data_IF_417529620342
#
_entry.id   IF_417529620342
#
_cell.length_a   1.000
_cell.length_b   1.000
_cell.length_c   1.000
_cell.angle_alpha   90.00
_cell.angle_beta   90.00
_cell.angle_gamma   90.00
#
_symmetry.space_group_name_H-M   'P 1'
#
loop_
_entity.id
_entity.type
_entity.pdbx_description
1 polymer ?
#
# COMPACT_ATOMS: atom_id res chain seq x y z
N UNK A 1 -2.41 38.14 3.39
CA UNK A 1 -1.80 38.14 2.29
C UNK A 1 -0.27 37.54 2.05
N UNK A 2 0.40 36.54 2.09
CA UNK A 2 1.48 35.99 2.46
C UNK A 2 1.86 36.33 0.27
N UNK A 3 2.39 36.53 0.08
CA UNK A 3 3.06 36.59 -1.52
C UNK A 3 3.95 35.20 -1.68
N UNK A 4 2.38 34.71 -2.13
CA UNK A 4 3.19 33.31 -2.85
C UNK A 4 4.44 33.29 -3.73
N UNK A 5 5.86 32.72 -3.57
CA UNK A 5 6.96 32.44 -4.49
C UNK A 5 6.39 32.39 -5.67
N UNK A 6 7.20 32.49 -7.00
CA UNK A 6 7.39 32.19 -8.16
C UNK A 6 7.28 31.06 -8.46
N UNK A 7 6.32 30.21 -9.42
CA UNK A 7 7.12 28.72 -9.29
C UNK A 7 8.53 27.85 -9.08
N UNK A 8 9.35 29.10 -9.70
CA UNK A 8 10.79 28.49 -9.47
C UNK A 8 11.14 28.68 -8.52
N UNK A 9 10.35 28.86 -7.25
CA UNK A 9 10.99 29.06 -5.41
C UNK A 9 10.50 27.87 -5.06
N UNK A 10 9.35 26.97 -5.65
CA UNK A 10 9.00 26.22 -4.72
C UNK A 10 10.01 24.44 -4.60
N UNK A 11 10.51 24.57 -3.63
CA UNK A 11 10.91 22.94 -3.65
C UNK A 11 9.96 22.35 -3.02
N UNK A 12 9.75 20.96 -3.74
CA UNK A 12 9.25 19.68 -2.90
C UNK A 12 10.02 18.53 -2.63
N UNK A 13 10.05 18.28 -1.78
CA UNK A 13 10.60 17.20 -1.08
C UNK A 13 9.66 16.49 -0.33
N UNK A 14 10.52 15.14 -1.00
CA UNK A 14 10.50 13.70 0.04
C UNK A 14 10.43 13.89 0.97
N UNK A 15 10.43 13.98 2.39
CA UNK A 15 10.29 14.25 3.89
C UNK A 15 10.54 12.50 4.42
N UNK A 16 11.58 11.90 3.48
CA UNK A 16 12.35 10.77 3.60
C UNK A 16 11.24 9.57 4.15
N UNK A 17 11.92 8.27 3.39
CA UNK A 17 11.41 7.11 3.36
C UNK A 17 12.76 6.40 4.20
N UNK A 18 11.74 5.27 4.77
CA UNK A 18 12.35 4.70 6.09
C UNK A 18 13.91 3.56 4.98
N UNK A 19 13.69 2.96 4.22
CA UNK A 19 14.35 2.08 3.58
C UNK A 19 14.63 3.26 2.09
N UNK A 20 15.65 2.12 1.63
CA UNK A 20 16.54 2.92 -0.01
C UNK A 20 15.30 2.35 -1.08
N UNK A 21 14.98 2.88 -1.89
CA UNK A 21 13.71 2.56 -3.14
C UNK A 21 14.15 1.91 -3.75
N UNK A 22 14.39 0.74 -3.16
CA UNK A 22 15.23 -0.53 -4.05
C UNK A 22 14.18 -1.81 -3.69
N UNK A 23 13.24 -1.64 -3.12
CA UNK A 23 11.98 -2.96 -2.65
C UNK A 23 11.11 -2.94 -3.25
N UNK A 24 10.70 -2.84 -4.48
CA UNK A 24 9.82 -2.98 -5.95
C UNK A 24 8.44 -2.59 -4.88
N UNK A 25 8.44 -1.83 -3.83
CA UNK A 25 7.39 -1.68 -2.92
C UNK A 25 7.01 -0.35 -2.46
N UNK A 26 6.97 -0.03 -0.90
CA UNK A 26 6.42 1.10 -0.62
C UNK A 26 7.48 2.40 -0.80
N UNK A 27 8.41 2.10 -0.56
CA UNK A 27 9.65 3.61 -0.28
C UNK A 27 9.86 3.27 -2.42
N UNK A 28 10.58 2.40 -3.26
CA UNK A 28 10.45 2.87 -4.22
C UNK A 28 9.33 3.37 -5.34
N UNK A 29 8.02 3.41 -4.82
CA UNK A 29 6.67 4.04 -5.37
C UNK A 29 6.39 5.54 -4.87
N UNK A 30 6.69 5.28 -3.69
CA UNK A 30 6.92 6.99 -3.04
C UNK A 30 8.35 7.78 -3.47
N UNK A 31 9.25 7.27 -3.37
CA UNK A 31 10.31 8.33 -4.17
C UNK A 31 9.99 8.33 -5.64
N UNK A 32 9.97 7.57 -6.72
CA UNK A 32 9.30 7.74 -7.82
C UNK A 32 8.22 8.41 -8.14
N UNK A 33 6.98 8.22 -7.55
CA UNK A 33 6.01 9.16 -7.83
C UNK A 33 6.49 10.65 -7.10
N UNK A 34 7.22 10.74 -5.95
CA UNK A 34 7.42 12.43 -5.77
C UNK A 34 8.39 12.87 -6.85
N UNK A 35 9.68 12.48 -7.23
CA UNK A 35 10.57 12.44 -8.31
C UNK A 35 9.34 12.95 -9.96
N UNK A 36 8.91 11.73 -10.05
CA UNK A 36 8.12 12.30 -11.14
C UNK A 36 6.83 13.67 -11.15
N UNK A 37 6.57 13.93 -9.48
CA UNK A 37 5.20 15.08 -9.55
C UNK A 37 6.61 16.19 -9.54
N UNK A 38 7.56 16.30 -8.59
CA UNK A 38 8.99 17.33 -8.89
C UNK A 38 8.96 17.34 -10.34
N UNK A 39 9.41 16.71 -11.64
CA UNK A 39 10.00 17.39 -12.41
C UNK A 39 7.90 17.46 -13.13
N UNK A 40 7.47 16.94 -13.40
CA UNK A 40 5.83 17.55 -14.05
C UNK A 40 5.50 19.17 -13.61
N UNK A 41 5.74 19.51 -12.47
CA UNK A 41 5.70 20.87 -11.75
C UNK A 41 6.56 22.05 -11.76
N UNK A 42 7.79 21.37 -12.51
CA UNK A 42 9.17 22.09 -12.27
C UNK A 42 9.72 22.55 -10.75
N UNK A 43 9.43 21.72 -10.09
CA UNK A 43 9.91 21.52 -8.76
C UNK A 43 11.53 20.89 -8.42
N UNK A 44 12.00 21.12 -7.33
CA UNK A 44 13.33 21.05 -6.74
C UNK A 44 12.78 19.34 -6.36
N UNK A 45 13.72 18.51 -6.20
CA UNK A 45 13.25 17.14 -5.53
C UNK A 45 14.40 16.79 -4.88
N UNK A 46 14.33 17.05 -3.51
CA UNK A 46 14.91 16.63 -2.27
C UNK A 46 14.71 15.52 -1.81
N UNK A 47 15.30 13.78 -2.20
CA UNK A 47 14.95 12.99 -1.15
C UNK A 47 16.01 12.59 -0.46
N UNK A 48 15.06 12.30 0.55
CA UNK A 48 16.04 11.56 2.26
C UNK A 48 15.81 9.84 2.41
N UNK A 49 16.22 9.51 2.11
CA UNK A 49 16.26 8.20 2.01
C UNK A 49 16.90 7.12 2.94
N UNK A 50 16.54 5.96 3.42
CA UNK A 50 17.31 5.10 3.88
C UNK A 50 17.35 5.52 5.45
N UNK A 51 16.13 6.42 5.90
CA UNK A 51 16.48 7.20 7.38
C UNK A 51 16.10 6.35 8.58
N UNK A 52 15.81 5.12 8.30
CA UNK A 52 15.35 3.79 9.15
C UNK A 52 13.70 4.09 10.24
N UNK A 53 14.00 3.69 11.32
CA UNK A 53 12.60 3.98 11.89
C UNK A 53 12.28 4.62 13.20
N UNK A 54 13.10 4.98 13.12
CA UNK A 54 14.16 6.12 14.69
C UNK A 54 13.30 7.57 14.84
N UNK A 55 14.07 8.10 15.53
CA UNK A 55 14.02 10.01 15.28
C UNK A 55 14.46 10.40 14.15
N UNK A 56 13.33 11.14 13.41
CA UNK A 56 13.78 12.01 12.43
C UNK A 56 13.26 13.68 12.04
N UNK A 57 13.60 13.85 13.57
CA UNK A 57 13.08 15.12 13.50
C UNK A 57 14.41 15.90 12.82
N UNK A 58 15.52 15.52 13.28
CA UNK A 58 17.17 16.32 12.80
C UNK A 58 16.69 16.27 11.54
N UNK A 59 16.29 15.68 10.43
CA UNK A 59 16.30 15.66 9.38
C UNK A 59 15.36 16.52 8.55
N UNK A 60 14.26 16.45 9.24
CA UNK A 60 13.37 16.98 8.64
C UNK A 60 13.37 18.81 8.80
N UNK A 61 13.97 18.82 9.99
CA UNK A 61 14.06 20.42 10.21
C UNK A 61 15.24 20.95 9.45
N UNK A 62 16.28 20.26 8.91
CA UNK A 62 17.46 20.21 7.62
C UNK A 62 16.53 20.51 6.66
N UNK A 63 15.45 19.21 5.94
CA UNK A 63 15.02 19.76 4.98
C UNK A 63 14.13 20.89 5.25
N UNK A 64 13.16 21.61 5.78
CA UNK A 64 13.00 22.54 6.09
C UNK A 64 13.83 23.42 6.16
N UNK A 65 14.57 23.75 6.50
CA UNK A 65 15.85 25.00 6.35
C UNK A 65 16.41 25.11 5.20
N UNK A 66 16.34 24.06 4.47
CA UNK A 66 16.62 24.12 2.80
C UNK A 66 15.74 24.81 1.74
N UNK A 67 15.02 24.85 2.23
CA UNK A 67 13.72 26.06 1.98
C UNK A 67 12.35 24.94 1.00
N UNK A 68 12.25 23.66 1.78
CA UNK A 68 10.82 23.26 1.71
C UNK A 68 9.40 23.62 1.55
N UNK A 69 9.01 23.56 0.48
CA UNK A 69 7.31 24.16 0.73
C UNK A 69 6.09 23.05 0.85
N UNK A 70 6.74 21.72 1.02
CA UNK A 70 5.95 20.74 1.01
C UNK A 70 7.12 19.65 1.42
N UNK A 71 6.58 18.79 2.79
CA UNK A 71 7.57 17.62 3.22
C UNK A 71 6.20 16.25 3.24
N UNK A 72 6.78 15.32 2.40
CA UNK A 72 6.46 13.63 2.64
C UNK A 72 6.78 13.33 3.01
N UNK A 73 6.12 12.89 4.09
CA UNK A 73 6.67 11.75 5.37
C UNK A 73 5.91 10.58 4.81
N UNK A 74 6.92 9.78 4.27
CA UNK A 74 6.48 8.18 3.90
C UNK A 74 7.04 7.55 4.51
N UNK A 75 6.58 7.64 5.85
CA UNK A 75 6.41 6.41 6.69
C UNK A 75 5.26 6.45 7.45
N UNK A 76 4.89 5.53 8.65
CA UNK A 76 3.89 6.38 9.72
C UNK A 76 4.96 5.97 10.94
N UNK A 77 5.67 5.77 11.08
CA UNK A 77 6.75 5.98 11.82
C UNK A 77 7.29 7.60 11.89
N UNK A 78 6.52 8.29 11.10
CA UNK A 78 7.29 9.45 11.04
C UNK A 78 6.17 10.35 11.86
N UNK A 79 4.40 10.44 11.68
CA UNK A 79 3.67 10.71 11.74
C UNK A 79 3.52 11.31 12.99
N UNK A 80 4.38 11.33 14.00
CA UNK A 80 4.50 12.37 15.26
C UNK A 80 5.84 13.48 15.02
N UNK A 81 6.77 12.88 14.28
CA UNK A 81 7.51 13.89 13.94
C UNK A 81 7.16 15.01 13.19
N UNK A 82 7.02 14.37 11.76
CA UNK A 82 6.36 15.42 10.47
C UNK A 82 5.52 16.23 11.11
N UNK A 83 4.73 16.15 11.51
CA UNK A 83 3.69 17.28 11.94
C UNK A 83 4.13 18.32 13.30
N UNK A 84 5.24 17.73 14.02
CA UNK A 84 5.68 18.71 15.02
C UNK A 84 6.59 19.69 14.44
N UNK A 85 7.88 19.28 13.47
CA UNK A 85 8.70 19.76 12.57
C UNK A 85 7.60 20.53 11.91
N UNK A 86 6.52 20.35 10.91
CA UNK A 86 5.91 21.63 10.16
C UNK A 86 5.59 22.41 11.23
N UNK A 87 4.56 22.24 12.36
CA UNK A 87 3.99 23.24 13.28
C UNK A 87 5.54 24.60 13.68
N UNK A 88 6.45 23.89 13.80
CA UNK A 88 8.05 24.51 14.19
C UNK A 88 8.14 25.92 12.90
N UNK A 89 8.77 24.78 11.96
CA UNK A 89 9.26 25.91 10.82
C UNK A 89 7.89 26.21 10.12
N UNK A 90 6.70 26.16 9.95
CA UNK A 90 5.81 27.12 9.22
C UNK A 90 5.75 26.15 7.68
N UNK A 91 6.35 24.75 7.02
CA UNK A 91 6.43 24.16 6.16
C UNK A 91 5.22 22.94 6.04
N UNK A 92 4.04 23.05 5.35
CA UNK A 92 3.23 21.71 4.91
C UNK A 92 4.00 20.28 5.06
N UNK A 93 2.56 19.49 5.85
CA UNK A 93 3.56 18.36 5.91
C UNK A 93 2.32 17.24 5.41
N UNK A 94 2.65 16.50 4.61
CA UNK A 94 1.47 15.40 4.14
C UNK A 94 2.22 13.63 5.25
N UNK A 95 1.35 13.42 5.80
CA UNK A 95 1.45 12.38 6.58
C UNK A 95 0.80 10.87 5.89
N UNK A 96 0.64 9.62 6.31
CA UNK A 96 0.10 8.24 6.19
C UNK A 96 0.04 7.90 7.15
N UNK A 97 -0.98 6.78 6.91
CA UNK A 97 -2.33 6.13 7.79
C UNK A 97 -2.40 6.60 8.60
N UNK A 98 -3.24 8.19 9.10
CA UNK A 98 -3.78 9.07 10.06
C UNK A 98 -4.90 9.65 9.70
N UNK A 99 -5.80 9.48 9.35
CA UNK A 99 -6.98 9.65 8.14
C UNK A 99 -8.01 10.53 8.89
N UNK A 100 -7.86 10.76 10.24
CA UNK A 100 -8.51 11.93 10.92
C UNK A 100 -7.42 13.20 11.75
N UNK A 101 -6.39 13.00 10.90
CA UNK A 101 -5.51 13.94 11.71
C UNK A 101 -4.81 15.07 10.46
N UNK A 102 -6.30 15.44 9.24
CA UNK A 102 -5.77 16.72 8.88
C UNK A 102 -6.20 17.74 9.13
N UNK A 103 -4.98 18.90 9.07
CA UNK A 103 -4.98 20.33 9.21
C UNK A 103 -4.72 21.40 8.09
N UNK A 104 -6.00 22.12 8.20
CA UNK A 104 -5.90 22.99 6.76
C UNK A 104 -4.86 23.88 6.24
N UNK A 105 -4.30 23.64 5.54
CA UNK A 105 -2.87 24.70 4.84
C UNK A 105 -1.72 24.00 5.99
N UNK A 106 -1.59 23.23 7.00
CA UNK A 106 -0.66 22.57 7.81
C UNK A 106 -0.29 21.00 7.24
N UNK A 107 -1.68 20.45 7.89
CA UNK A 107 -1.17 18.69 7.73
C UNK A 107 -2.41 18.03 7.05
N UNK A 108 -1.54 17.19 5.36
CA UNK A 108 -2.87 16.40 5.14
C UNK A 108 -2.68 14.82 5.42
N UNK A 109 -3.09 14.11 5.55
CA UNK A 109 -3.49 13.13 5.55
C UNK A 109 -3.70 11.92 3.79
N UNK A 110 -2.70 10.92 3.56
CA UNK A 110 -2.81 10.18 2.43
C UNK A 110 -2.99 8.63 2.80
N UNK A 111 -4.03 8.31 3.75
CA UNK A 111 -4.23 6.68 3.69
C UNK A 111 -4.64 6.04 2.65
N UNK A 112 -3.52 5.42 1.96
CA UNK A 112 -3.68 4.72 0.76
C UNK A 112 -4.29 3.14 1.18
N UNK A 113 -5.26 3.58 1.42
CA UNK A 113 -6.28 1.75 1.61
C UNK A 113 -6.13 0.94 0.69
N UNK A 114 -5.95 1.46 -0.91
CA UNK A 114 -5.78 0.23 -1.96
C UNK A 114 -6.84 -0.84 -1.92
N UNK A 115 -7.95 -0.80 -0.72
CA UNK A 115 -8.83 -1.73 -0.74
C UNK A 115 -9.83 -2.15 -2.23
N UNK A 116 -9.76 -1.04 -3.02
CA UNK A 116 -10.55 -1.39 -4.00
C UNK A 116 -9.27 -2.47 -4.81
N UNK A 117 -8.48 -2.41 -5.06
CA UNK A 117 -7.59 -2.97 -6.16
C UNK A 117 -7.69 -4.44 -5.13
N UNK A 118 -7.46 -4.92 -3.59
CA UNK A 118 -7.43 -6.08 -3.11
C UNK A 118 -9.13 -6.98 -2.62
N UNK A 119 -10.19 -6.20 -3.50
CA UNK A 119 -11.37 -7.06 -2.93
C UNK A 119 -11.01 -7.50 -4.50
N UNK A 120 -10.38 -7.29 -5.50
CA UNK A 120 -10.54 -8.18 -7.02
C UNK A 120 -9.54 -9.34 -6.85
N UNK A 121 -8.27 -8.74 -5.65
CA UNK A 121 -7.66 -9.61 -5.80
C UNK A 121 -7.79 -10.94 -5.00
N UNK A 122 -8.57 -10.49 -4.01
CA UNK A 122 -9.58 -11.87 -3.38
C UNK A 122 -10.31 -12.31 -4.10
N UNK A 123 -11.10 -11.71 -5.05
CA UNK A 123 -12.07 -12.27 -6.44
C UNK A 123 -10.93 -13.63 -7.30
N UNK A 124 -9.75 -13.10 -7.74
CA UNK A 124 -9.31 -13.73 -8.01
C UNK A 124 -8.05 -14.76 -7.45
N UNK A 125 -7.72 -14.63 -6.30
CA UNK A 125 -7.22 -15.70 -5.76
C UNK A 125 -8.52 -16.74 -5.57
N UNK A 126 -9.25 -16.72 -5.06
CA UNK A 126 -10.48 -17.73 -4.74
C UNK A 126 -10.96 -17.98 -6.04
N UNK A 127 -10.80 -17.83 -7.38
CA UNK A 127 -10.70 -18.51 -8.56
C UNK A 127 -9.81 -19.26 -8.58
N UNK A 128 -8.65 -19.21 -8.70
CA UNK A 128 -7.27 -19.46 -8.45
C UNK A 128 -7.19 -20.77 -7.58
N UNK A 129 -7.49 -20.78 -6.77
CA UNK A 129 -7.36 -21.89 -5.46
C UNK A 129 -7.80 -23.00 -5.74
N UNK A 130 -7.08 -23.87 -5.68
CA UNK A 130 -6.91 -25.16 -5.78
C UNK A 130 -7.47 -26.22 -4.43
N UNK A 131 -6.94 -25.94 -3.38
CA UNK A 131 -7.06 -26.29 -2.05
C UNK A 131 -8.32 -25.92 -1.09
N UNK A 132 -9.12 -24.66 -1.83
CA UNK A 132 -10.11 -24.07 -1.36
C UNK A 132 -9.33 -23.30 -0.15
N UNK A 133 -8.80 -22.77 -0.19
CA UNK A 133 -8.07 -21.94 0.76
C UNK A 133 -6.88 -21.20 0.53
N UNK A 134 -7.39 -20.25 0.49
CA UNK A 134 -6.52 -18.38 0.11
C UNK A 134 -5.58 -17.88 1.98
N UNK A 135 -4.30 -17.62 1.82
CA UNK A 135 -3.92 -17.04 3.04
C UNK A 135 -3.55 -15.34 2.79
N UNK A 136 -3.36 -14.57 3.92
CA UNK A 136 -3.10 -13.25 3.94
C UNK A 136 -2.02 -13.10 5.07
N UNK A 137 -0.74 -12.80 4.61
CA UNK A 137 0.29 -12.58 5.46
C UNK A 137 0.92 -10.59 5.17
N UNK A 138 0.56 -10.64 6.70
CA UNK A 138 0.82 -8.97 6.86
C UNK A 138 2.47 -8.65 7.53
N UNK A 139 2.90 -7.73 7.54
CA UNK A 139 4.18 -7.64 7.98
C UNK A 139 4.13 -6.66 9.37
N UNK A 140 2.75 -6.08 9.50
CA UNK A 140 2.14 -5.58 10.23
C UNK A 140 0.37 -5.22 10.28
N UNK A 141 0.57 -4.68 10.93
CA UNK A 141 -1.42 -3.91 10.93
C UNK A 141 -1.71 -2.32 10.91
N UNK A 142 -0.74 -1.93 9.83
CA UNK A 142 -1.36 -0.15 9.94
C UNK A 142 -2.50 -0.25 9.01
N UNK A 143 -3.05 1.14 9.39
CA UNK A 143 -4.28 1.34 8.53
C UNK A 143 -4.62 0.70 7.20
N UNK A 144 -3.83 1.54 6.25
CA UNK A 144 -3.70 0.83 4.58
C UNK A 144 -3.81 -0.70 4.69
N UNK A 145 -3.02 -1.61 5.57
CA UNK A 145 -3.14 -3.10 5.23
C UNK A 145 -4.47 -3.74 6.37
N UNK A 146 -4.99 -2.95 6.89
CA UNK A 146 -6.21 -3.49 7.74
C UNK A 146 -7.02 -3.69 6.69
N UNK A 147 -7.26 -2.15 5.60
CA UNK A 147 -8.76 -2.09 4.83
C UNK A 147 -8.22 -3.06 3.45
N UNK A 148 -6.78 -3.16 3.57
CA UNK A 148 -6.83 -4.19 2.34
C UNK A 148 -7.02 -5.66 2.80
N UNK A 149 -6.59 -6.24 3.57
CA UNK A 149 -6.92 -7.91 4.42
C UNK A 149 -8.43 -7.96 4.66
N UNK A 150 -8.81 -6.92 4.79
CA UNK A 150 -10.68 -6.60 4.69
C UNK A 150 -11.19 -7.02 3.56
N UNK A 151 -10.51 -6.12 2.55
CA UNK A 151 -11.50 -6.48 1.35
C UNK A 151 -11.23 -7.42 0.83
N UNK A 152 -9.74 -8.00 0.75
CA UNK A 152 -9.42 -9.10 0.04
C UNK A 152 -10.51 -10.64 0.52
N UNK A 153 -10.29 -10.35 1.83
CA UNK A 153 -11.22 -11.43 2.48
C UNK A 153 -12.80 -10.90 1.97
N UNK A 154 -13.19 -10.07 2.23
CA UNK A 154 -14.57 -9.74 1.40
C UNK A 154 -14.55 -10.85 -0.28
N UNK A 155 -13.97 -10.02 -0.77
CA UNK A 155 -13.58 -10.24 -2.09
C UNK A 155 -13.37 -11.80 -2.52
N UNK A 156 -12.61 -12.45 -1.71
CA UNK A 156 -12.68 -13.91 -1.87
C UNK A 156 -13.58 -14.53 -1.58
N UNK A 157 -14.47 -14.38 -0.48
CA UNK A 157 -15.67 -14.63 0.10
C UNK A 157 -16.81 -14.35 -1.16
N UNK A 158 -16.77 -13.47 -1.83
CA UNK A 158 -17.95 -12.82 -2.74
C UNK A 158 -17.93 -13.76 -4.05
N UNK A 159 -16.78 -14.07 -4.73
CA UNK A 159 -16.23 -15.15 -5.26
C UNK A 159 -16.60 -16.91 -5.01
N UNK A 160 -16.64 -17.03 -3.60
CA UNK A 160 -16.23 -18.49 -3.28
C UNK A 160 -17.17 -18.34 -1.28
N UNK A 161 -18.13 -18.11 -1.11
CA UNK A 161 -18.30 -18.42 0.21
C UNK A 161 -17.89 -19.60 1.25
N UNK A 162 -17.45 -20.15 0.52
CA UNK A 162 -16.98 -21.11 1.07
C UNK A 162 -15.25 -21.53 1.34
N UNK A 163 -14.78 -20.77 1.03
CA UNK A 163 -13.26 -20.44 0.79
C UNK A 163 -13.20 -20.33 2.10
N UNK A 164 -11.78 -21.22 2.60
CA UNK A 164 -10.88 -20.95 3.81
C UNK A 164 -9.77 -19.40 3.88
N UNK A 165 -10.25 -18.63 4.50
CA UNK A 165 -8.99 -17.59 5.13
C UNK A 165 -8.38 -17.99 5.90
N UNK A 166 -6.54 -17.81 5.77
CA UNK A 166 -5.89 -18.25 6.94
C UNK A 166 -5.11 -16.63 6.59
N UNK A 167 -5.66 -15.84 8.23
CA UNK A 167 -4.65 -14.41 8.21
C UNK A 167 -3.63 -14.48 9.51
N UNK A 168 -2.37 -14.34 9.08
CA UNK A 168 -0.91 -14.24 9.58
C UNK A 168 -0.47 -13.18 9.62
N UNK A 169 -0.01 -12.58 11.21
CA UNK A 169 0.81 -11.39 11.15
C UNK A 169 2.27 -12.19 11.54
N UNK A 170 3.51 -11.34 10.79
CA UNK A 170 4.72 -11.48 10.74
C UNK A 170 4.83 -11.01 12.43
N UNK A 171 4.79 -9.48 12.50
CA UNK A 171 5.54 -8.96 13.90
C UNK A 171 4.54 -7.44 13.76
N UNK A 172 4.67 -6.56 14.95
CA UNK A 172 4.60 -5.31 14.78
C UNK A 172 5.88 -5.05 14.02
N UNK A 173 5.21 -4.25 13.32
CA UNK A 173 5.83 -3.32 11.96
C UNK A 173 7.51 -4.11 11.57
N UNK A 174 6.89 -5.31 11.17
CA UNK A 174 8.08 -6.41 10.77
C UNK A 174 7.96 -6.14 9.43
N UNK A 175 8.12 -5.44 9.02
CA UNK A 175 7.73 -4.44 6.71
C UNK A 175 9.54 -4.81 6.39
N UNK A 176 10.84 -5.00 6.80
CA UNK A 176 12.13 -5.86 6.00
C UNK A 176 11.57 -7.14 6.57
N UNK A 177 11.21 -7.76 7.31
CA UNK A 177 11.89 -8.82 8.13
C UNK A 177 11.26 -9.79 7.07
N UNK A 178 12.41 -10.50 5.84
CA UNK A 178 12.26 -11.41 4.61
C UNK A 178 12.20 -12.81 5.41
N UNK A 179 12.90 -13.11 6.72
CA UNK A 179 13.17 -14.23 7.12
C UNK A 179 11.91 -14.57 7.71
N UNK A 180 11.20 -13.28 8.68
CA UNK A 180 9.83 -13.78 8.76
C UNK A 180 8.49 -14.11 7.97
N UNK A 181 8.82 -13.02 6.82
CA UNK A 181 7.84 -13.00 5.81
C UNK A 181 8.05 -14.92 5.37
N UNK A 182 9.19 -15.43 5.27
CA UNK A 182 9.35 -16.61 4.25
C UNK A 182 9.02 -17.75 5.48
N UNK A 183 9.01 -17.90 6.89
CA UNK A 183 8.87 -19.01 7.96
C UNK A 183 6.93 -18.41 7.64
N UNK A 184 6.48 -17.60 7.88
CA UNK A 184 5.16 -16.98 8.14
C UNK A 184 4.22 -17.70 6.57
N UNK A 185 4.55 -17.32 5.75
CA UNK A 185 4.46 -17.71 4.75
C UNK A 185 4.25 -18.91 4.43
N UNK A 186 5.18 -20.06 4.31
CA UNK A 186 5.36 -21.59 4.79
C UNK A 186 4.73 -22.12 6.07
N UNK A 187 4.43 -21.31 6.76
CA UNK A 187 3.56 -21.63 8.09
C UNK A 187 1.67 -21.56 7.35
N UNK A 188 1.47 -20.46 6.85
CA UNK A 188 -0.01 -20.53 5.76
C UNK A 188 -0.02 -21.59 4.61
N UNK A 189 1.08 -21.72 4.28
CA UNK A 189 0.65 -23.19 3.02
C UNK A 189 0.63 -24.05 3.53
N UNK A 190 1.45 -24.20 4.53
CA UNK A 190 1.23 -25.53 5.48
C UNK A 190 -0.38 -25.97 6.01
N UNK A 191 -0.56 -24.67 6.53
CA UNK A 191 -2.25 -24.81 7.06
C UNK A 191 -3.30 -24.61 6.00
N UNK A 192 -3.21 -25.20 4.96
CA UNK A 192 -3.99 -24.78 3.40
C UNK A 192 -3.91 -24.13 2.44
N UNK A 193 -2.88 -23.01 2.55
CA UNK A 193 -3.56 -22.06 1.21
C UNK A 193 -2.57 -22.47 0.63
N UNK A 194 -3.24 -22.20 -0.63
CA UNK A 194 -2.82 -22.30 -2.16
C UNK A 194 -2.50 -20.95 -2.86
N UNK A 195 -2.78 -20.23 -2.30
CA UNK A 195 -2.73 -18.62 -2.96
C UNK A 195 -2.23 -17.52 -2.06
N UNK A 196 -1.67 -16.82 -1.61
CA UNK A 196 -0.90 -15.88 -0.67
C UNK A 196 -1.42 -14.46 -1.37
N UNK A 197 -2.08 -13.76 -0.69
CA UNK A 197 -1.68 -11.93 -0.42
C UNK A 197 -1.15 -11.41 0.87
N UNK A 198 0.19 -11.50 0.22
CA UNK A 198 1.75 -10.39 1.14
C UNK A 198 1.35 -9.37 1.12
N UNK A 199 1.36 -8.77 2.17
CA UNK A 199 1.85 -7.31 2.65
C UNK A 199 2.91 -7.16 3.50
N UNK A 200 3.97 -6.53 2.74
CA UNK A 200 4.93 -6.05 3.49
C UNK A 200 6.17 -5.50 2.50
N UNK A 201 7.06 -4.65 2.88
CA UNK A 201 7.82 -4.06 1.87
C UNK A 201 8.75 -5.40 1.63
N UNK A 202 10.00 -5.04 2.61
CA UNK A 202 11.18 -5.48 2.52
C UNK A 202 10.63 -7.34 2.79
N UNK A 203 10.19 -7.63 3.52
CA UNK A 203 9.50 -8.95 3.94
C UNK A 203 8.68 -9.81 2.97
N UNK A 204 8.38 -8.95 1.54
CA UNK A 204 7.47 -9.76 0.40
C UNK A 204 8.45 -10.48 -0.15
N UNK A 205 9.92 -10.20 -0.21
CA UNK A 205 10.91 -11.12 -0.66
C UNK A 205 10.89 -12.94 0.00
N UNK A 206 10.65 -12.44 1.05
CA UNK A 206 10.59 -14.07 1.90
C UNK A 206 9.34 -14.36 1.58
N UNK A 207 8.21 -13.83 1.33
CA UNK A 207 6.96 -14.14 0.96
C UNK A 207 6.66 -14.40 -0.22
N UNK A 208 7.47 -14.29 -1.49
CA UNK A 208 7.41 -14.59 -2.68
C UNK A 208 8.52 -15.68 -3.02
N UNK A 209 9.82 -15.74 -2.25
CA UNK A 209 10.54 -17.26 -1.97
C UNK A 209 10.07 -18.20 -1.40
N UNK A 210 8.99 -18.02 -0.11
CA UNK A 210 8.52 -19.14 0.29
C UNK A 210 7.34 -19.68 -0.74
N UNK A 211 6.63 -18.92 -1.78
CA UNK A 211 5.50 -19.72 -2.80
C UNK A 211 6.77 -20.35 -3.68
N UNK A 212 7.94 -19.64 -3.87
CA UNK A 212 8.37 -20.88 -4.99
C UNK A 212 9.34 -21.94 -4.39
N UNK A 213 9.16 -21.80 -3.30
CA UNK A 213 10.07 -23.05 -2.68
C UNK A 213 9.37 -23.57 -2.27
N UNK A 214 8.07 -23.70 -2.14
CA UNK A 214 7.07 -24.51 -1.18
C UNK A 214 5.87 -25.03 -2.01
N UNK A 215 5.26 -25.90 -1.87
CA UNK A 215 4.07 -26.73 -2.58
C UNK A 215 2.92 -26.86 -1.62
N UNK A 216 2.12 -26.40 -1.90
CA UNK A 216 0.87 -26.87 -1.79
C UNK A 216 0.50 -28.34 -0.56
N UNK A 217 -0.71 -28.25 -0.14
CA UNK A 217 -0.89 -29.33 0.59
C UNK A 217 -1.70 -30.45 -0.34
N UNK A 218 -1.48 -29.91 -1.73
CA UNK A 218 -2.01 -31.06 -2.01
C UNK A 218 -1.07 -31.32 -3.31
N UNK A 219 0.13 -30.96 -3.02
CA UNK A 219 1.35 -30.95 -3.88
C UNK A 219 1.28 -29.91 -5.54
N UNK A 220 0.20 -29.28 -5.43
CA UNK A 220 0.58 -27.98 -6.60
C UNK A 220 1.01 -26.99 -6.35
N UNK A 221 1.08 -26.28 -7.28
CA UNK A 221 1.36 -24.94 -7.22
C UNK A 221 0.47 -23.71 -6.02
N UNK A 222 1.70 -23.33 -5.60
CA UNK A 222 1.23 -21.77 -4.57
C UNK A 222 1.44 -21.12 -5.27
N UNK A 223 0.52 -19.84 -5.38
CA UNK A 223 0.63 -18.36 -5.90
C UNK A 223 0.89 -16.93 -5.10
N UNK A 224 1.35 -16.11 -5.44
CA UNK A 224 1.78 -14.80 -4.94
C UNK A 224 0.98 -14.01 -5.32
N UNK A 225 0.13 -13.17 -4.71
CA UNK A 225 -0.27 -11.63 -4.95
C UNK A 225 0.20 -10.54 -4.22
N UNK A 226 1.18 -9.75 -4.15
CA UNK A 226 1.75 -8.66 -3.86
C UNK A 226 0.62 -7.52 -3.40
N UNK A 227 1.46 -6.30 -3.28
CA UNK A 227 0.45 -5.14 -2.89
C UNK A 227 1.61 -4.13 -3.24
N UNK A 228 1.57 -3.04 -3.83
CA UNK A 228 1.80 -1.51 -3.93
C UNK A 228 3.20 -1.67 -5.08
N UNK A 229 3.42 -2.73 -5.65
CA UNK A 229 4.48 -2.31 -6.78
C UNK A 229 4.73 -3.86 -7.42
N UNK A 230 5.09 -3.81 -8.68
CA UNK A 230 5.25 -5.27 -9.71
C UNK A 230 6.67 -5.55 -9.73
N UNK A 231 6.66 -6.72 -8.76
CA UNK A 231 7.93 -7.93 -8.83
C UNK A 231 7.87 -8.69 -10.22
N UNK A 232 7.15 -8.38 -11.22
CA UNK A 232 7.70 -9.28 -12.07
C UNK A 232 8.95 -10.12 -12.74
N UNK A 233 9.76 -9.04 -12.55
CA UNK A 233 11.68 -8.90 -13.14
C UNK A 233 12.00 -9.56 -11.96
N UNK A 234 11.85 -10.14 -10.80
CA UNK A 234 12.32 -10.85 -9.77
C UNK A 234 11.28 -12.20 -9.99
N UNK A 235 10.16 -11.85 -10.35
CA UNK A 235 9.69 -13.36 -10.09
C UNK A 235 9.91 -14.82 -11.21
N UNK A 236 9.86 -15.75 -10.03
CA UNK A 236 10.40 -17.36 -10.95
C UNK A 236 9.37 -17.79 -11.24
N UNK A 237 8.51 -17.58 -10.92
CA UNK A 237 7.13 -17.86 -11.69
C UNK A 237 5.81 -18.05 -10.78
N UNK A 238 5.86 -17.58 -9.86
CA UNK A 238 4.74 -17.76 -8.75
C UNK A 238 4.02 -16.63 -8.39
N UNK A 239 4.64 -15.71 -9.31
CA UNK A 239 3.58 -14.11 -8.86
C UNK A 239 2.69 -14.15 -9.97
N UNK A 240 1.23 -14.88 -8.96
CA UNK A 240 0.30 -14.18 -10.07
C UNK A 240 -0.45 -12.81 -10.26
N UNK A 241 -0.33 -11.97 -9.35
CA UNK A 241 -0.78 -10.75 -9.54
C UNK A 241 -0.18 -9.58 -8.65
N UNK A 242 -0.43 -7.99 -8.48
CA UNK A 242 -0.56 -7.21 -7.65
C UNK A 242 -1.69 -6.28 -7.77
N UNK A 243 -1.53 -6.14 -6.29
CA UNK A 243 -2.07 -4.57 -6.19
C UNK A 243 -1.39 -3.35 -6.44
N UNK A 244 -1.32 -2.90 -7.52
CA UNK A 244 -0.31 -2.20 -8.09
C UNK A 244 -0.64 -0.66 -7.09
N UNK A 245 0.11 0.42 -6.81
CA UNK A 245 0.19 1.64 -6.35
C UNK A 245 0.70 2.89 -7.20
N UNK A 246 -0.27 3.83 -8.12
CA UNK A 246 0.67 4.97 -8.16
C UNK A 246 0.18 5.78 -7.29
N UNK A 247 1.07 6.54 -7.65
CA UNK A 247 0.92 8.04 -6.15
C UNK A 247 1.27 9.36 -6.88
N UNK A 248 1.34 8.83 -8.17
CA UNK A 248 1.49 10.69 -8.85
C UNK A 248 0.41 11.20 -8.45
N UNK A 249 -1.08 10.95 -9.05
CA UNK A 249 -2.00 11.50 -8.78
C UNK A 249 -2.56 11.91 -7.50
N UNK A 250 -1.94 11.23 -6.23
CA UNK A 250 -2.40 11.63 -5.09
C UNK A 250 -1.10 12.70 -5.04
N UNK A 251 0.14 12.56 -4.63
CA UNK A 251 0.96 13.93 -5.15
C UNK A 251 0.81 14.92 -5.38
N UNK A 252 -0.03 14.70 -7.18
CA UNK A 252 -0.03 16.39 -7.75
C UNK A 252 -1.01 16.48 -6.89
N UNK A 253 -2.18 15.61 -6.94
CA UNK A 253 -3.05 16.69 -6.01
C UNK A 253 -2.64 17.27 -4.94
N UNK A 254 -1.63 16.87 -3.58
CA UNK A 254 -1.08 17.78 -2.83
C UNK A 254 -0.67 19.07 -3.35
N UNK A 255 0.42 18.69 -4.39
CA UNK A 255 0.92 20.08 -4.82
C UNK A 255 -0.10 21.25 -5.71
N UNK A 256 -1.25 20.94 -6.12
CA UNK A 256 -2.07 21.99 -6.72
C UNK A 256 -2.96 22.25 -5.87
N UNK A 257 -3.51 21.54 -4.03
CA UNK A 257 -4.47 22.04 -3.36
C UNK A 257 -2.95 22.86 -2.44
N UNK A 258 -1.69 22.41 -2.78
CA UNK A 258 -0.82 23.50 -1.78
C UNK A 258 -1.01 24.79 -2.55
N UNK A 259 -0.37 24.85 -3.60
CA UNK A 259 -1.07 25.88 -4.72
C UNK A 259 -2.43 26.88 -4.54
N UNK A 260 -3.62 25.95 -4.30
CA UNK A 260 -4.89 26.51 -4.50
C UNK A 260 -5.26 27.38 -2.58
N UNK A 261 -3.99 27.13 -2.32
CA UNK A 261 -4.89 26.97 -0.41
C UNK A 261 -5.43 26.68 0.22
N UNK A 262 -6.05 24.95 -0.37
CA UNK A 262 -6.66 23.89 -0.07
C UNK A 262 -5.85 22.65 0.29
N UNK A 263 -4.64 22.87 0.78
CA UNK A 263 -3.93 21.92 1.40
C UNK A 263 -4.82 21.07 2.82
N UNK A 264 -4.83 19.97 3.14
CA UNK A 264 -5.12 19.40 4.12
C UNK A 264 -6.72 19.68 4.30
N UNK A 265 -7.24 20.17 3.36
CA UNK A 265 -9.20 19.85 3.31
C UNK A 265 -9.69 19.01 2.80
N UNK A 266 -8.90 18.27 2.37
CA UNK A 266 -9.53 16.94 1.65
C UNK A 266 -8.59 15.61 1.89
N UNK A 267 -9.05 14.48 1.63
CA UNK A 267 -8.98 12.78 1.91
C UNK A 267 -8.06 13.01 0.62
N UNK A 268 -7.17 12.28 0.35
CA UNK A 268 -6.01 11.96 -0.68
C UNK A 268 -6.40 10.39 -0.78
N UNK A 269 -6.58 10.13 -1.54
CA UNK A 269 -7.22 8.50 -1.86
C UNK A 269 -6.91 7.93 -2.96
N UNK A 270 -6.24 6.51 -2.99
CA UNK A 270 -6.12 5.46 -4.56
C UNK A 270 -7.19 4.89 -4.79
N UNK A 271 -7.71 5.43 -6.00
CA UNK A 271 -9.23 4.36 -6.56
C UNK A 271 -8.86 3.79 -7.98
N UNK A 272 -9.41 2.82 -7.82
CA UNK A 272 -9.58 2.13 -9.68
C UNK A 272 -10.23 3.27 -11.16
N UNK A 273 -11.05 4.08 -10.63
CA UNK A 273 -11.70 4.93 -11.16
C UNK A 273 -10.97 5.75 -12.04
N UNK A 274 -9.48 6.32 -11.40
CA UNK A 274 -8.68 7.67 -11.89
C UNK A 274 -7.23 6.55 -11.96
N UNK A 275 -7.11 5.06 -12.05
CA UNK A 275 -6.05 4.37 -12.06
C UNK A 275 -4.60 4.27 -11.17
N UNK A 276 -5.45 4.86 -10.24
CA UNK A 276 -4.11 4.93 -8.99
C UNK A 276 -3.95 3.81 -8.00
N UNK A 277 -5.02 2.79 -8.53
CA UNK A 277 -4.99 1.78 -7.90
C UNK A 277 -5.13 0.62 -9.11
N UNK A 278 -4.83 -0.38 -9.08
CA UNK A 278 -4.50 -1.54 -10.01
C UNK A 278 -4.40 -2.83 -9.92
N UNK A 279 -4.77 -3.97 -10.63
CA UNK A 279 -4.33 -5.32 -10.61
C UNK A 279 -3.98 -5.78 -11.89
N UNK A 280 -2.46 -5.69 -11.63
CA UNK A 280 -1.17 -6.58 -12.49
C UNK A 280 -2.35 -7.70 -13.12
N UNK A 281 -1.97 -7.79 -14.62
CA UNK A 281 -1.95 -8.99 -15.16
C UNK A 281 -1.25 -9.74 -16.03
N UNK A 282 -0.86 -10.76 -14.99
CA UNK A 282 -0.04 -11.72 -15.35
C UNK A 282 -0.36 -13.02 -16.65
N UNK A 283 0.74 -13.63 -17.20
CA UNK A 283 0.22 -14.66 -17.74
C UNK A 283 -0.03 -15.76 -17.41
N UNK A 284 -0.41 -15.69 -15.83
CA UNK A 284 -0.75 -17.15 -15.26
C UNK A 284 -2.78 -16.87 -14.86
N UNK A 285 -3.13 -15.70 -14.96
CA UNK A 285 -4.45 -15.79 -14.98
C UNK A 285 -4.69 -15.77 -16.48
N UNK A 286 -6.21 -17.18 -16.21
CA UNK A 286 -6.95 -17.44 -17.15
C UNK A 286 -7.51 -16.32 -17.91
N UNK A 287 -8.17 -16.04 -19.16
CA UNK A 287 -8.92 -14.98 -19.91
C UNK A 287 -9.93 -14.66 -19.21
N UNK A 288 -10.60 -16.27 -19.14
CA UNK A 288 -12.24 -16.28 -18.47
C UNK A 288 -11.80 -15.68 -16.95
N UNK A 289 -10.89 -15.64 -16.19
CA UNK A 289 -11.26 -15.27 -14.81
C UNK A 289 -10.60 -14.03 -15.09
N UNK A 290 -9.86 -13.67 -15.51
CA UNK A 290 -9.12 -11.76 -15.81
C UNK A 290 -10.51 -11.01 -16.12
N UNK A 291 -11.09 -11.73 -17.18
CA UNK A 291 -12.82 -11.12 -17.34
C UNK A 291 -14.00 -10.88 -16.31
N UNK A 292 -13.88 -11.72 -15.29
CA UNK A 292 -14.79 -11.81 -14.27
C UNK A 292 -13.86 -10.90 -13.26
N UNK A 293 -12.85 -10.57 -13.28
CA UNK A 293 -12.30 -10.01 -12.41
C UNK A 293 -12.46 -8.14 -13.17
N UNK A 294 -11.82 -7.89 -14.47
CA UNK A 294 -12.66 -6.71 -15.11
C UNK A 294 -13.81 -6.23 -15.29
N UNK A 295 -14.55 -7.23 -14.89
CA UNK A 295 -16.29 -6.79 -14.97
C UNK A 295 -16.66 -6.79 -13.36
N UNK A 296 -16.09 -7.16 -12.59
CA UNK A 296 -16.26 -6.71 -11.01
C UNK A 296 -15.56 -5.10 -10.82
N UNK A 297 -14.39 -5.09 -11.90
CA UNK A 297 -14.06 -3.88 -11.30
C UNK A 297 -14.24 -2.30 -11.78
N UNK A 298 -15.41 -2.91 -13.30
CA UNK A 298 -15.95 -1.93 -13.48
C UNK A 298 -17.42 -1.50 -13.00
N UNK A 299 -17.64 -2.71 -12.33
CA UNK A 299 -19.00 -2.94 -11.32
C UNK A 299 -18.68 -2.03 -9.85
N UNK A 300 -17.59 -1.86 -9.55
CA UNK A 300 -17.33 -0.87 -8.40
C UNK A 300 -16.65 0.70 -8.37
N UNK A 301 -16.35 0.99 -9.95
CA UNK A 301 -16.26 2.26 -10.82
C UNK A 301 -17.69 2.87 -10.86
N UNK A 302 -18.59 2.15 -11.39
CA UNK A 302 -19.90 2.32 -11.53
C UNK A 302 -20.42 2.65 -10.40
N UNK A 303 -19.78 2.45 -9.19
CA UNK A 303 -20.80 2.37 -8.00
C UNK A 303 -21.91 1.24 -7.60
N UNK A 304 -21.87 0.11 -8.13
CA UNK A 304 -22.92 -0.79 -7.98
C UNK A 304 -22.11 -1.81 -7.09
N UNK A 305 -20.89 -1.76 -6.94
CA UNK A 305 -20.23 -2.59 -5.29
C UNK A 305 -20.08 -1.79 -4.61
N UNK A 306 -19.75 -1.55 -3.67
CA UNK A 306 -19.56 -0.21 -2.73
C UNK A 306 -18.68 -1.33 -1.39
N UNK A 307 -16.98 -0.73 -1.55
CA UNK A 307 -16.30 -1.91 -0.68
C UNK A 307 -15.76 -0.24 0.48
N UNK A 308 -16.59 -0.68 1.70
CA UNK A 308 -16.10 0.06 2.83
C UNK A 308 -14.49 -0.46 3.42
N UNK A 309 -13.82 0.69 3.21
CA UNK A 309 -12.59 0.11 4.57
C UNK A 309 -12.74 0.02 5.39
N UNK A 310 -11.91 -0.99 6.30
CA UNK A 310 -11.56 -1.46 7.82
C UNK A 310 -10.22 -0.94 8.30
N UNK A 311 -10.25 -0.15 8.79
CA UNK A 311 -8.73 0.37 9.21
C UNK A 311 -8.33 -0.04 10.80
N UNK A 312 -9.48 -0.52 11.36
CA UNK A 312 -9.01 -1.56 12.41
C UNK A 312 -8.67 -2.27 12.49
N UNK A 313 -7.53 -2.80 13.54
CA UNK A 313 -7.22 -4.19 12.96
C UNK A 313 -7.92 -5.33 13.91
N UNK A 314 -8.38 -5.00 14.78
CA UNK A 314 -9.26 -5.96 16.12
C UNK A 314 -10.77 -6.33 14.99
N UNK A 315 -10.93 -5.78 14.84
CA UNK A 315 -12.12 -5.45 13.27
C UNK A 315 -11.57 -6.21 12.38
N UNK A 316 -10.96 -6.62 11.59
CA UNK A 316 -10.36 -7.25 10.66
C UNK A 316 -10.25 -8.57 11.54
N UNK A 317 -9.40 -8.66 12.34
CA UNK A 317 -9.44 -10.05 13.03
C UNK A 317 -10.44 -10.95 13.63
N UNK A 318 -11.55 -10.13 14.19
CA UNK A 318 -12.61 -10.46 14.38
C UNK A 318 -13.41 -10.88 12.64
N UNK A 319 -13.38 -10.28 11.79
CA UNK A 319 -14.01 -10.78 10.34
C UNK A 319 -13.11 -11.87 9.99
N UNK A 320 -11.71 -12.49 10.03
CA UNK A 320 -11.45 -13.31 9.62
C UNK A 320 -11.44 -14.51 10.27
N UNK A 321 -11.83 -14.30 12.40
CA UNK A 321 -12.70 -15.24 12.71
C UNK A 321 -13.55 -15.59 12.48
N UNK A 322 -14.76 -14.90 11.84
CA UNK A 322 -16.02 -15.22 11.77
C UNK A 322 -16.38 -16.05 9.88
N UNK A 323 -15.42 -15.78 9.52
CA UNK A 323 -15.29 -16.09 8.23
C UNK A 323 -14.29 -17.31 8.71
N UNK A 324 -13.73 -17.88 9.60
CA UNK A 324 -13.19 -19.25 9.67
C UNK A 324 -14.59 -20.03 10.66
N UNK A 325 -15.58 -20.15 11.22
CA UNK A 325 -16.34 -20.93 12.11
C UNK A 325 -17.26 -21.19 11.48
N UNK A 326 -17.49 -20.79 9.97
CA UNK A 326 -19.22 -20.90 8.92
C UNK A 326 -18.34 -21.82 8.05
#
# INVERSE_FOLDING_TARGET
MAPWAKAADCEFQEGGSPEDPTDYGWNQQGYDAAKAVAEKYGLVFMPATGLGYGDVHSTLRELAGDGASLMIAHASGYNTAAPEVGAETGVPVAIVDRPNDDKPGMIADYTLSGHQGAYLAGILAARMSKTGAVGIVTSGEPPSWNSQSAAFAQGAKAANPNIKIIYAVIGPAAYSDAAGGRRVTESVIGAGADVIFGQGDGASFGMLQATETTKATNGGQVWFIDVIGDKTKIDKGTLLSSVVWNLIPVYSGMVEDLKAGTFGTKKYEIKLADNSVNLLHTKHIPDDVWAEVMKVRQDIIDGKIKIEPIFDAQKVRALMTSVAAK
#
